data_IF_989428366290
#
_entry.id   IF_989428366290
#
_cell.length_a   1.000
_cell.length_b   1.000
_cell.length_c   1.000
_cell.angle_alpha   90.00
_cell.angle_beta   90.00
_cell.angle_gamma   90.00
#
_symmetry.space_group_name_H-M   'P 1'
#
loop_
_entity.id
_entity.type
_entity.pdbx_description
1 polymer ?
#
# COMPACT_ATOMS: atom_id res chain seq x y z
N UNK A 1 -28.78 14.58 8.32
CA UNK A 1 -28.75 13.52 7.19
C UNK A 1 -27.57 12.87 7.55
N UNK A 2 -27.60 12.32 8.82
CA UNK A 2 -25.90 11.55 8.74
C UNK A 2 -25.72 10.66 7.55
N UNK A 3 -25.00 10.74 6.37
CA UNK A 3 -24.30 10.43 5.66
C UNK A 3 -23.22 8.99 6.21
N UNK A 4 -23.55 8.23 6.18
CA UNK A 4 -23.09 6.89 5.92
C UNK A 4 -21.78 7.08 4.77
N UNK A 5 -20.94 7.57 4.80
CA UNK A 5 -19.73 7.31 3.96
C UNK A 5 -19.34 5.73 4.19
N UNK A 6 -19.77 4.68 3.70
CA UNK A 6 -19.54 3.46 4.19
C UNK A 6 -18.52 2.93 3.16
N UNK A 7 -17.39 3.53 3.15
CA UNK A 7 -16.39 2.46 2.81
C UNK A 7 -15.91 1.80 1.24
N UNK A 8 -16.89 2.07 0.38
CA UNK A 8 -16.87 2.31 -0.99
C UNK A 8 -15.47 2.49 -2.11
N UNK A 9 -15.07 3.67 -1.31
CA UNK A 9 -15.01 4.54 -1.82
C UNK A 9 -12.63 5.11 -1.70
N UNK A 10 -13.02 3.85 -0.98
CA UNK A 10 -11.62 3.55 -0.14
C UNK A 10 -10.31 2.60 -1.63
N UNK A 11 -11.16 2.31 -2.50
CA UNK A 11 -10.28 1.29 -3.46
C UNK A 11 -10.44 1.70 -4.64
N UNK A 12 -11.01 2.68 -4.84
CA UNK A 12 -10.86 3.57 -6.04
C UNK A 12 -9.93 4.65 -6.02
N UNK A 13 -10.00 5.60 -5.18
CA UNK A 13 -9.05 6.39 -4.53
C UNK A 13 -7.62 6.39 -4.33
N UNK A 14 -7.62 4.82 -4.52
CA UNK A 14 -6.07 4.13 -4.05
C UNK A 14 -5.24 4.36 -5.17
N UNK A 15 -6.20 4.04 -6.24
CA UNK A 15 -5.46 4.25 -7.92
C UNK A 15 -5.08 5.71 -8.51
N UNK A 16 -5.59 6.82 -8.03
CA UNK A 16 -5.79 7.72 -8.64
C UNK A 16 -4.42 8.61 -8.39
N UNK A 17 -3.89 8.54 -7.46
CA UNK A 17 -2.66 9.59 -6.43
C UNK A 17 -1.43 8.82 -6.84
N UNK A 18 -1.54 7.51 -6.80
CA UNK A 18 0.10 7.13 -6.58
C UNK A 18 0.18 5.78 -7.48
N UNK A 19 -0.32 5.58 -8.39
CA UNK A 19 -0.74 4.53 -9.08
C UNK A 19 -1.17 2.80 -8.51
N UNK A 20 -0.88 1.66 -9.31
CA UNK A 20 -1.52 0.38 -8.36
C UNK A 20 -0.39 0.17 -7.04
N UNK A 21 -1.60 0.05 -6.25
CA UNK A 21 -0.87 -0.43 -5.05
C UNK A 21 0.01 -1.87 -5.25
N UNK A 22 0.67 -1.78 -4.24
CA UNK A 22 1.51 -2.87 -4.18
C UNK A 22 1.57 -3.57 -3.04
N UNK A 23 0.43 -4.42 -2.54
CA UNK A 23 1.01 -4.96 -1.31
C UNK A 23 1.57 -6.75 -0.88
N UNK A 24 2.84 -6.73 -0.12
CA UNK A 24 3.30 -8.01 -0.71
C UNK A 24 3.54 -8.66 0.83
N UNK A 25 3.48 -10.05 0.39
CA UNK A 25 3.17 -10.76 1.76
C UNK A 25 4.58 -12.12 1.73
N UNK A 26 5.05 -12.87 2.75
CA UNK A 26 6.20 -13.53 3.04
C UNK A 26 6.08 -14.60 2.01
N UNK A 27 6.92 -15.17 1.10
CA UNK A 27 6.74 -16.54 0.44
C UNK A 27 7.22 -17.77 1.00
N UNK A 28 6.46 -18.28 2.28
CA UNK A 28 6.83 -19.25 3.37
C UNK A 28 7.43 -20.39 2.68
N UNK A 29 6.97 -20.69 2.08
CA UNK A 29 7.45 -21.87 1.00
C UNK A 29 8.50 -21.89 0.24
N UNK A 30 9.28 -20.97 -0.42
CA UNK A 30 10.40 -20.28 -0.71
C UNK A 30 11.52 -20.09 -0.18
N UNK A 31 11.10 -19.41 1.07
CA UNK A 31 12.15 -18.53 2.01
C UNK A 31 12.47 -19.50 3.04
N UNK A 32 12.39 -20.85 3.41
CA UNK A 32 12.26 -22.09 4.02
C UNK A 32 13.36 -22.48 2.97
N UNK A 33 13.39 -22.63 1.59
CA UNK A 33 14.08 -23.08 0.82
C UNK A 33 15.13 -22.58 0.32
N UNK A 34 15.06 -21.05 0.14
CA UNK A 34 16.02 -19.94 0.34
C UNK A 34 17.46 -19.37 0.80
N UNK A 35 16.82 -19.75 2.26
CA UNK A 35 17.76 -19.11 3.49
C UNK A 35 17.02 -17.95 3.28
N UNK A 36 16.54 -17.32 2.80
CA UNK A 36 15.98 -15.90 3.03
C UNK A 36 14.46 -15.37 2.54
N UNK A 37 13.79 -14.31 3.25
CA UNK A 37 12.44 -13.96 3.12
C UNK A 37 12.35 -13.53 1.64
N UNK A 38 11.34 -14.22 1.05
CA UNK A 38 10.98 -13.76 -0.70
C UNK A 38 9.62 -13.19 -0.56
N UNK A 39 9.11 -12.16 -1.14
CA UNK A 39 7.99 -11.55 -1.16
C UNK A 39 7.44 -11.63 -2.27
N UNK A 40 6.13 -12.27 -2.37
CA UNK A 40 5.00 -12.28 -3.18
C UNK A 40 3.86 -11.07 -3.20
N UNK A 41 3.49 -10.71 -4.52
CA UNK A 41 2.37 -9.53 -4.48
C UNK A 41 1.08 -10.30 -3.93
N UNK A 42 0.30 -10.10 -3.30
CA UNK A 42 -0.93 -10.19 -2.96
C UNK A 42 -1.95 -9.87 -4.11
N UNK A 43 -2.71 -10.69 -4.21
CA UNK A 43 -4.08 -10.40 -5.19
C UNK A 43 -5.25 -9.19 -4.91
N UNK A 44 -6.00 -8.69 -4.94
CA UNK A 44 -6.64 -7.73 -5.10
C UNK A 44 -7.39 -8.20 -3.49
N UNK A 45 -8.09 -9.44 -4.01
CA UNK A 45 -8.99 -10.31 -3.28
C UNK A 45 -8.77 -10.77 -1.66
N UNK A 46 -7.18 -10.99 -1.80
CA UNK A 46 -6.20 -11.22 -0.60
C UNK A 46 -5.89 -9.74 0.27
N UNK A 47 -6.49 -8.64 0.09
CA UNK A 47 -5.84 -7.27 0.71
C UNK A 47 -6.86 -7.41 2.19
N UNK A 48 -6.21 -7.37 2.86
CA UNK A 48 -7.10 -7.10 4.41
C UNK A 48 -7.18 -5.42 4.81
N UNK A 49 -7.91 -5.11 5.46
CA UNK A 49 -8.84 -3.79 5.50
C UNK A 49 -6.89 -3.14 6.34
N UNK A 50 -6.36 -4.03 6.74
CA UNK A 50 -5.01 -3.69 7.63
C UNK A 50 -3.96 -3.32 6.72
N UNK A 51 -3.94 -4.23 5.56
CA UNK A 51 -3.42 -4.23 4.38
C UNK A 51 -3.28 -2.85 3.38
N UNK A 52 -4.60 -2.52 3.08
CA UNK A 52 -5.10 -1.31 2.84
C UNK A 52 -4.75 0.14 3.57
N UNK A 53 -4.84 0.19 4.55
CA UNK A 53 -4.81 1.13 5.90
C UNK A 53 -2.97 1.50 5.56
N UNK A 54 -2.08 0.64 6.05
CA UNK A 54 -0.99 0.42 5.92
C UNK A 54 -0.26 0.95 4.70
N UNK A 55 -0.66 0.08 3.69
CA UNK A 55 0.00 0.99 2.13
C UNK A 55 -0.18 2.11 1.89
N UNK A 56 -1.48 3.03 2.67
CA UNK A 56 -1.81 4.05 2.32
C UNK A 56 -0.98 4.93 2.84
N UNK A 57 -0.95 5.05 4.21
CA UNK A 57 -0.11 5.48 5.17
C UNK A 57 1.39 5.75 4.38
N UNK A 58 2.03 4.41 4.14
CA UNK A 58 3.25 4.35 3.29
C UNK A 58 3.02 5.46 1.96
N UNK A 59 2.07 5.41 1.88
CA UNK A 59 1.92 6.20 0.31
C UNK A 59 2.34 7.98 1.28
N UNK A 60 1.52 8.13 1.74
CA UNK A 60 1.55 9.71 2.20
C UNK A 60 2.65 9.93 2.96
N UNK A 61 3.55 9.12 2.98
CA UNK A 61 4.88 9.56 4.16
C UNK A 61 5.45 9.24 2.76
N UNK A 62 5.42 8.49 1.44
CA UNK A 62 6.27 8.85 0.25
C UNK A 62 6.52 10.04 -0.13
N UNK A 63 5.01 10.71 -0.65
CA UNK A 63 4.67 11.63 -1.00
C UNK A 63 5.38 12.99 -0.25
N UNK A 64 4.95 12.84 0.96
CA UNK A 64 5.45 13.66 1.99
C UNK A 64 6.94 13.39 2.08
N UNK A 65 8.03 12.65 1.72
CA UNK A 65 8.91 12.93 1.37
C UNK A 65 9.74 12.91 0.25
N UNK A 66 8.57 12.87 -0.50
CA UNK A 66 9.08 13.82 -1.87
C UNK A 66 8.88 15.10 -1.89
N UNK A 67 8.34 15.98 -1.52
CA UNK A 67 7.95 17.05 -0.99
C UNK A 67 9.36 17.63 -0.46
N UNK A 68 9.62 16.89 0.66
CA UNK A 68 10.49 17.49 1.52
C UNK A 68 12.15 17.51 0.66
N UNK A 69 12.03 16.65 -0.13
CA UNK A 69 13.22 16.50 -0.69
C UNK A 69 13.17 17.47 -1.81
N UNK A 70 12.13 17.53 -2.56
CA UNK A 70 11.99 18.67 -3.71
C UNK A 70 11.75 20.34 -3.39
N UNK A 71 12.00 20.33 -2.36
CA UNK A 71 12.37 21.70 -1.28
C UNK A 71 13.48 22.01 -0.94
N UNK A 72 13.98 21.16 -0.48
CA UNK A 72 15.26 20.98 -0.37
C UNK A 72 16.27 21.28 -1.22
N UNK A 73 15.73 21.13 -2.88
CA UNK A 73 16.91 21.45 -4.08
C UNK A 73 16.74 22.59 -4.64
N UNK A 74 16.36 23.27 -3.89
CA UNK A 74 16.26 25.06 -4.08
C UNK A 74 16.82 25.93 -3.32
#
# INVERSE_FOLDING_TARGET
MQGHLAAQDDDIFFFITDGPVKIMRPNTVVAISAGAAQWLKKTRMQWTSEDKKKANMDNVAKDTLYKMLDNNMF
#
